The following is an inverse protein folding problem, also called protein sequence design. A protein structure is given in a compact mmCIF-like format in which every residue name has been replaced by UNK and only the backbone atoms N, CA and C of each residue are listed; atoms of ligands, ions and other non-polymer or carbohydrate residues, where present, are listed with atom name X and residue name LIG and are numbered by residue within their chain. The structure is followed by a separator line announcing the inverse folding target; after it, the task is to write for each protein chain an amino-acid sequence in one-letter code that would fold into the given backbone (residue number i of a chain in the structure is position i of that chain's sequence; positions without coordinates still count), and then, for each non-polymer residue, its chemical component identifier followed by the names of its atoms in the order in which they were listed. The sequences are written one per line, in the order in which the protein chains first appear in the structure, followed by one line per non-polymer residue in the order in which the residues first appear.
data_IF_369506270759
#
_entry.id   IF_369506270759
#
_cell.length_a   1.000
_cell.length_b   1.000
_cell.length_c   1.000
_cell.angle_alpha   90.00
_cell.angle_beta   90.00
_cell.angle_gamma   90.00
#
_symmetry.space_group_name_H-M   'P 1'
#
loop_
_entity.id
_entity.type
_entity.pdbx_description
1 polymer ?
#
# COMPACT_ATOMS: atom_id res chain seq x y z
N UNK A 1 25.98 -10.75 -2.29
CA UNK A 1 24.02 -10.15 -3.01
C UNK A 1 24.58 -9.14 -2.17
N UNK A 2 23.05 -7.77 -2.80
CA UNK A 2 23.19 -6.53 -2.04
C UNK A 2 22.38 -6.63 -0.45
N UNK A 3 22.47 -6.49 0.92
CA UNK A 3 22.35 -6.34 2.03
C UNK A 3 21.22 -4.95 2.01
N UNK A 4 20.86 -4.26 1.31
CA UNK A 4 20.50 -3.21 1.23
C UNK A 4 18.74 -3.52 0.90
N UNK A 5 17.82 -2.86 1.79
CA UNK A 5 16.56 -2.86 2.07
C UNK A 5 15.50 -1.66 2.19
N UNK A 6 14.78 -1.52 0.80
CA UNK A 6 13.80 0.04 0.97
C UNK A 6 12.46 -0.77 1.81
N UNK A 7 11.82 0.37 3.16
CA UNK A 7 10.59 -0.09 3.64
C UNK A 7 10.25 0.46 3.77
N UNK A 8 8.63 0.28 3.60
CA UNK A 8 7.83 1.34 3.48
C UNK A 8 6.96 1.21 4.54
N UNK A 9 6.18 2.24 4.91
CA UNK A 9 4.16 2.02 5.47
C UNK A 9 3.59 2.36 4.36
N UNK A 10 2.57 1.75 4.89
CA UNK A 10 1.26 1.42 3.90
C UNK A 10 0.51 2.94 3.51
N UNK A 11 -0.40 3.53 5.02
CA UNK A 11 -0.94 4.26 4.91
C UNK A 11 -0.43 5.95 5.05
N UNK A 12 -0.91 6.88 4.30
CA UNK A 12 -0.37 8.11 4.00
C UNK A 12 1.14 8.43 3.61
N UNK A 13 1.74 6.99 3.23
CA UNK A 13 3.23 6.57 2.58
C UNK A 13 2.79 6.45 1.21
N UNK A 14 2.69 4.64 1.18
CA UNK A 14 2.15 4.47 -0.32
C UNK A 14 0.89 5.37 -0.80
N UNK A 15 -0.05 5.15 -0.31
CA UNK A 15 -1.21 5.55 -0.70
C UNK A 15 -2.34 5.47 0.50
N UNK A 16 -3.45 5.90 0.52
CA UNK A 16 -4.79 5.50 1.49
C UNK A 16 -6.03 4.65 0.85
N UNK A 17 -5.36 3.17 1.60
CA UNK A 17 -6.41 2.46 1.08
C UNK A 17 -7.85 2.20 1.75
N UNK A 18 -8.10 3.32 2.69
CA UNK A 18 -9.39 2.93 3.59
C UNK A 18 -10.83 2.79 2.23
N UNK A 19 -10.88 3.33 1.08
CA UNK A 19 -11.96 3.68 0.37
C UNK A 19 -12.24 1.66 0.29
N UNK A 20 -10.83 1.25 -0.22
CA UNK A 20 -10.98 -0.43 -0.54
C UNK A 20 -11.11 -1.29 0.61
N UNK A 21 -10.74 -0.84 1.90
CA UNK A 21 -10.49 -1.99 2.71
C UNK A 21 -12.25 -2.26 3.21
N UNK A 22 -13.08 -1.53 2.75
CA UNK A 22 -14.94 -1.87 2.93
C UNK A 22 -14.89 -2.98 2.46
N UNK A 23 -14.45 -3.45 1.16
CA UNK A 23 -14.84 -4.61 0.11
C UNK A 23 -14.09 -5.90 0.90
N UNK A 24 -12.99 -5.41 0.83
CA UNK A 24 -12.55 -6.86 1.69
C UNK A 24 -12.94 -7.74 2.55
N UNK A 25 -13.79 -7.29 3.76
CA UNK A 25 -14.87 -7.94 4.00
C UNK A 25 -15.90 -9.01 3.36
N UNK A 26 -15.56 -8.82 2.54
CA UNK A 26 -16.81 -9.20 1.07
C UNK A 26 -16.34 -10.43 0.38
N UNK A 27 -15.05 -10.53 0.34
CA UNK A 27 -14.45 -11.43 -0.77
C UNK A 27 -12.73 -11.97 -0.17
N UNK A 28 -12.04 -11.18 0.73
CA UNK A 28 -10.48 -11.43 0.95
C UNK A 28 -10.64 -12.59 1.91
N UNK A 29 -9.61 -13.76 1.54
CA UNK A 29 -9.69 -14.92 2.44
C UNK A 29 -8.85 -14.47 3.54
N UNK A 30 -7.86 -13.92 3.96
CA UNK A 30 -7.16 -13.41 5.01
C UNK A 30 -8.19 -12.69 5.76
N UNK A 31 -8.99 -11.53 5.66
CA UNK A 31 -9.70 -10.93 5.90
C UNK A 31 -10.99 -11.31 6.71
N UNK A 32 -11.79 -12.55 5.55
CA UNK A 32 -12.51 -13.32 6.38
C UNK A 32 -12.31 -14.52 7.55
N UNK A 33 -10.86 -15.12 6.79
CA UNK A 33 -10.27 -16.56 7.98
C UNK A 33 -9.96 -15.55 8.92
N UNK A 34 -9.63 -14.07 9.54
CA UNK A 34 -8.83 -13.73 10.60
C UNK A 34 -10.40 -13.70 11.76
N UNK A 35 -11.42 -13.31 11.02
CA UNK A 35 -12.74 -12.84 11.79
C UNK A 35 -13.95 -13.99 12.26
N UNK A 36 -13.88 -15.16 11.08
CA UNK A 36 -15.02 -16.28 10.61
C UNK A 36 -14.17 -17.55 10.15
N UNK A 37 -12.59 -17.94 10.84
CA UNK A 37 -11.86 -18.71 10.14
C UNK A 37 -12.94 -20.32 10.36
N UNK A 38 -13.38 -20.68 10.85
CA UNK A 38 -14.37 -21.68 11.50
C UNK A 38 -15.11 -22.03 10.03
N UNK A 39 -15.78 -21.10 9.93
CA UNK A 39 -17.06 -20.69 8.78
C UNK A 39 -16.22 -20.70 7.12
N UNK A 40 -14.85 -19.96 7.52
CA UNK A 40 -14.74 -19.99 5.71
C UNK A 40 -14.23 -21.84 5.49
N UNK A 41 -13.67 -22.07 6.79
CA UNK A 41 -12.54 -23.52 6.45
C UNK A 41 -14.28 -24.53 6.03
N UNK A 42 -15.29 -24.09 6.31
CA UNK A 42 -16.62 -25.23 6.26
C UNK A 42 -17.52 -24.72 4.57
N UNK A 43 -16.52 -23.73 3.67
CA UNK A 43 -17.18 -23.10 2.75
C UNK A 43 -16.63 -24.17 1.90
N UNK A 44 -17.84 -24.65 0.68
CA UNK A 44 -17.81 -24.99 -0.41
C UNK A 44 -16.53 -25.04 -1.32
N UNK A 45 -15.81 -25.38 -1.86
CA UNK A 45 -14.42 -25.11 -3.26
C UNK A 45 -15.01 -23.83 -3.74
N UNK A 46 -16.11 -24.14 -4.32
CA UNK A 46 -16.84 -23.23 -5.67
C UNK A 46 -16.90 -21.85 -5.34
N UNK A 47 -17.72 -21.91 -3.75
CA UNK A 47 -18.01 -20.65 -2.71
C UNK A 47 -16.30 -19.75 -3.01
N UNK A 48 -15.23 -20.36 -2.47
CA UNK A 48 -14.07 -20.07 -2.19
C UNK A 48 -13.39 -19.76 -3.46
N UNK A 49 -13.74 -20.05 -4.09
CA UNK A 49 -13.18 -20.15 -5.50
C UNK A 49 -14.06 -18.82 -6.28
N UNK A 50 -15.46 -18.69 -6.09
CA UNK A 50 -16.13 -17.29 -6.47
C UNK A 50 -15.62 -16.06 -5.88
N UNK A 51 -15.88 -16.51 -4.24
CA UNK A 51 -14.67 -15.55 -3.65
C UNK A 51 -13.68 -14.61 -4.09
N UNK A 52 -12.33 -15.69 -4.79
CA UNK A 52 -11.36 -15.19 -5.48
C UNK A 52 -11.16 -14.54 -6.80
N UNK A 53 -12.13 -15.22 -7.68
CA UNK A 53 -12.63 -14.59 -8.85
C UNK A 53 -13.02 -13.21 -8.48
N UNK A 54 -14.05 -13.33 -7.54
CA UNK A 54 -14.84 -11.43 -7.39
C UNK A 54 -13.73 -10.72 -7.02
N UNK A 55 -12.75 -10.51 -6.31
CA UNK A 55 -11.70 -10.16 -5.59
C UNK A 55 -10.75 -10.02 -7.26
N UNK A 56 -10.21 -10.74 -7.70
CA UNK A 56 -9.40 -10.45 -9.02
C UNK A 56 -9.71 -9.35 -9.66
N UNK A 57 -11.50 -9.73 -10.47
CA UNK A 57 -12.09 -9.34 -11.14
C UNK A 57 -12.17 -7.52 -10.78
N UNK A 58 -12.99 -7.67 -9.29
CA UNK A 58 -12.66 -5.99 -8.84
C UNK A 58 -11.47 -5.49 -8.66
N UNK A 59 -10.15 -6.00 -8.59
CA UNK A 59 -8.91 -5.32 -8.40
C UNK A 59 -8.76 -5.32 -9.97
N UNK A 60 -9.27 -6.04 -10.86
CA UNK A 60 -9.00 -5.51 -12.34
C UNK A 60 -9.69 -4.37 -12.66
N UNK A 61 -10.83 -4.60 -12.01
CA UNK A 61 -11.66 -2.92 -12.70
C UNK A 61 -11.17 -2.12 -12.40
N UNK A 62 -10.52 -1.80 -10.60
CA UNK A 62 -10.09 -0.81 -10.02
C UNK A 62 -8.76 -0.20 -11.10
N UNK A 63 -8.06 -1.01 -11.52
CA UNK A 63 -6.72 -0.91 -12.32
C UNK A 63 -7.23 -0.67 -13.43
N UNK A 64 -8.08 -0.95 -14.37
CA UNK A 64 -8.45 -0.78 -15.68
C UNK A 64 -9.36 1.16 -15.60
N UNK A 65 -10.49 1.34 -14.72
CA UNK A 65 -10.85 2.67 -14.45
C UNK A 65 -9.51 3.96 -14.03
N UNK A 66 -8.60 3.39 -14.02
CA UNK A 66 -7.69 4.24 -12.89
C UNK A 66 -7.72 4.26 -11.88
N UNK A 67 -8.88 4.05 -10.86
CA UNK A 67 -9.34 4.33 -9.43
C UNK A 67 -7.92 4.07 -8.98
N UNK A 68 -7.21 3.43 -8.76
CA UNK A 68 -5.52 2.79 -7.99
C UNK A 68 -4.92 3.70 -8.10
N UNK A 69 -4.48 4.24 -9.18
CA UNK A 69 -3.98 5.46 -9.95
C UNK A 69 -3.90 6.97 -9.27
N UNK A 70 -5.37 7.19 -9.64
CA UNK A 70 -5.51 8.50 -8.91
C UNK A 70 -6.02 8.61 -7.43
N UNK A 71 -6.60 7.89 -7.08
CA UNK A 71 -7.05 7.87 -5.90
C UNK A 71 -7.15 7.14 -4.61
N UNK A 72 -5.80 5.40 -4.57
CA UNK A 72 -5.32 4.89 -3.98
C UNK A 72 -4.28 5.20 -3.47
N UNK A 73 -3.23 5.40 -4.46
CA UNK A 73 -1.78 5.37 -4.32
C UNK A 73 -1.65 7.14 -4.91
N UNK A 74 -0.66 7.54 -3.75
CA UNK A 74 0.02 8.47 -3.55
C UNK A 74 0.47 8.94 -5.41
N UNK A 75 0.36 10.36 -5.44
CA UNK A 75 0.72 10.64 -6.43
C UNK A 75 1.96 10.95 -7.12
N UNK A 76 2.78 10.63 -8.14
CA UNK A 76 3.48 10.75 -8.75
C UNK A 76 4.85 8.92 -8.24
N UNK A 77 4.00 8.30 -7.14
CA UNK A 77 4.84 6.98 -6.43
C UNK A 77 5.48 6.39 -7.17
N UNK A 78 5.48 6.33 -8.54
CA UNK A 78 6.08 5.58 -9.79
C UNK A 78 7.40 6.23 -10.08
N UNK A 79 7.56 7.44 -10.00
CA UNK A 79 8.92 7.75 -9.61
C UNK A 79 9.58 7.28 -8.74
N UNK A 80 9.15 7.24 -7.62
CA UNK A 80 9.88 7.06 -5.95
C UNK A 80 10.59 5.39 -6.65
N UNK A 81 9.42 4.33 -7.14
CA UNK A 81 9.54 3.05 -7.17
C UNK A 81 10.59 2.78 -8.77
N UNK A 82 10.41 3.55 -9.70
CA UNK A 82 11.50 3.67 -10.95
C UNK A 82 12.67 3.51 -11.00
N UNK A 83 13.05 4.64 -9.87
CA UNK A 83 14.57 4.17 -9.33
C UNK A 83 14.77 3.36 -8.68
N UNK A 84 14.07 2.77 -7.76
CA UNK A 84 14.14 2.09 -6.32
C UNK A 84 14.15 -0.04 -7.33
N UNK A 85 13.63 0.52 -8.86
CA UNK A 85 13.84 -0.90 -9.45
C UNK A 85 15.41 -0.83 -10.07
N UNK A 86 15.50 0.48 -10.33
CA UNK A 86 16.78 0.18 -11.38
C UNK A 86 17.91 -0.17 -10.11
N UNK A 87 17.80 0.27 -8.82
CA UNK A 87 18.51 -0.30 -7.93
C UNK A 87 18.44 -1.98 -7.55
N UNK A 88 17.32 -2.07 -7.95
CA UNK A 88 17.07 -3.81 -7.92
C UNK A 88 17.55 -4.22 -9.11
N UNK A 89 17.68 -3.97 -9.91
CA UNK A 89 18.32 -4.87 -11.64
C UNK A 89 19.76 -4.44 -11.06
N UNK A 90 20.34 -3.47 -11.32
CA UNK A 90 21.83 -3.21 -10.56
C UNK A 90 22.18 -3.85 -9.21
N UNK A 91 21.43 -4.37 -8.78
CA UNK A 91 21.32 -5.49 -7.92
C UNK A 91 22.13 -5.07 -6.33
N UNK A 92 22.20 -3.33 -6.31
CA UNK A 92 22.44 -2.53 -5.27
C UNK A 92 21.48 -2.47 -4.14
N UNK A 93 19.97 -2.93 -4.25
CA UNK A 93 19.16 -3.16 -3.30
C UNK A 93 18.88 -4.56 -3.55
N UNK A 94 18.18 -5.23 -2.50
CA UNK A 94 17.68 -6.27 -2.55
C UNK A 94 16.61 -6.27 -3.04
N UNK A 95 15.47 -5.51 -2.78
CA UNK A 95 14.24 -5.11 -2.70
C UNK A 95 13.40 -4.52 -1.91
N UNK A 96 12.24 -4.20 -2.25
CA UNK A 96 11.12 -3.06 -1.04
C UNK A 96 10.59 -4.57 -0.59
N UNK A 97 9.88 -3.65 1.14
CA UNK A 97 9.33 -4.28 1.94
C UNK A 97 7.99 -3.50 2.23
N UNK A 98 7.17 -3.91 2.58
CA UNK A 98 5.92 -2.94 3.12
C UNK A 98 5.89 -3.38 4.39
N UNK A 99 5.83 -2.64 5.38
CA UNK A 99 5.83 -2.62 7.32
C UNK A 99 4.57 -1.92 7.84
N UNK A 100 3.56 -2.11 7.82
CA UNK A 100 2.38 -1.71 8.28
C UNK A 100 1.46 -1.37 9.78
N UNK A 101 1.61 -0.61 10.12
CA UNK A 101 0.84 -0.74 11.78
C UNK A 101 -0.53 -1.23 11.46
N UNK A 102 -1.10 -1.22 10.29
CA UNK A 102 -2.33 -1.59 9.86
C UNK A 102 -2.41 -2.90 10.48
N UNK A 103 -3.48 -3.88 10.90
CA UNK A 103 -3.62 -5.19 10.66
C UNK A 103 -4.74 -5.83 9.78
N UNK A 104 -4.66 -5.10 8.46
CA UNK A 104 -5.64 -5.73 7.58
C UNK A 104 -4.72 -5.55 6.28
N UNK A 105 -4.22 -6.84 6.22
CA UNK A 105 -3.37 -7.69 5.33
C UNK A 105 -3.93 -7.44 3.34
N UNK A 106 -4.77 -7.21 3.58
CA UNK A 106 -5.65 -7.17 2.20
C UNK A 106 -5.04 -5.93 1.36
N UNK A 107 -4.75 -4.98 2.30
CA UNK A 107 -5.03 -3.47 1.56
C UNK A 107 -3.20 -3.92 1.43
N UNK A 108 -2.44 -4.16 2.14
CA UNK A 108 -0.42 -4.29 1.99
C UNK A 108 -0.92 -5.57 0.74
N UNK A 109 -1.01 -6.60 0.72
CA UNK A 109 -1.06 -7.43 -0.66
C UNK A 109 -1.85 -6.05 -2.33
N UNK A 110 -2.38 -6.10 -1.94
CA UNK A 110 -3.55 -5.24 -2.54
C UNK A 110 -2.00 -3.85 -3.40
N UNK A 111 -1.86 -3.07 -2.19
CA UNK A 111 -0.72 -2.18 -2.57
C UNK A 111 0.74 -2.57 -3.16
N UNK A 112 0.94 -3.77 -2.86
CA UNK A 112 1.94 -4.70 -3.46
C UNK A 112 1.43 -4.58 -5.31
N UNK A 113 0.82 -5.49 -5.69
CA UNK A 113 0.24 -5.50 -6.82
C UNK A 113 0.18 -4.32 -7.36
N UNK A 114 -0.72 -3.11 -7.15
CA UNK A 114 -0.93 -2.08 -7.68
C UNK A 114 0.54 -1.34 -7.89
N UNK A 115 1.29 -1.38 -7.29
CA UNK A 115 3.00 -1.01 -7.61
C UNK A 115 3.63 -2.17 -8.75
N UNK A 116 3.69 -2.88 -8.63
CA UNK A 116 4.16 -4.55 -9.47
C UNK A 116 3.05 -4.10 -10.97
N UNK A 117 2.15 -3.71 -11.19
CA UNK A 117 1.22 -3.60 -12.14
C UNK A 117 1.86 -1.83 -12.46
N UNK A 118 1.94 -1.07 -11.85
CA UNK A 118 2.18 0.26 -12.22
C UNK A 118 4.03 0.13 -12.97
N UNK A 119 4.09 -0.65 -12.62
CA UNK A 119 6.01 -1.08 -12.80
C UNK A 119 5.80 -1.98 -13.94
N UNK A 120 5.14 -2.96 -14.06
CA UNK A 120 4.91 -4.02 -15.30
C UNK A 120 6.38 -4.76 -14.50
N UNK A 121 6.29 -4.89 -13.46
CA UNK A 121 7.59 -6.12 -12.95
C UNK A 121 7.42 -6.48 -11.80
N UNK A 122 7.28 -7.87 -11.41
CA UNK A 122 7.02 -8.92 -10.05
C UNK A 122 8.26 -8.75 -9.43
N UNK A 123 9.36 -8.02 -9.70
CA UNK A 123 10.03 -8.40 -8.58
C UNK A 123 10.63 -7.12 -8.30
N UNK A 124 9.63 -5.75 -7.86
CA UNK A 124 10.17 -5.25 -6.95
C UNK A 124 9.94 -5.56 -5.33
N UNK A 125 9.24 -5.98 -5.03
CA UNK A 125 8.95 -6.39 -3.36
C UNK A 125 9.97 -7.71 -3.54
N UNK A 126 10.38 -8.19 -2.14
CA UNK A 126 11.11 -9.33 -1.53
C UNK A 126 10.38 -10.18 -1.85
N UNK A 127 10.93 -11.21 -2.33
CA UNK A 127 10.21 -12.75 -2.36
C UNK A 127 11.10 -13.57 -1.04
N UNK A 128 10.13 -14.06 -0.31
CA UNK A 128 10.27 -14.91 0.95
C UNK A 128 10.83 -16.17 -0.11
N UNK A 129 12.67 -16.62 0.84
CA UNK A 129 12.81 -18.13 0.36
C UNK A 129 12.14 -18.99 1.03
N UNK A 130 12.16 -19.25 2.00
CA UNK A 130 11.78 -20.14 3.02
C UNK A 130 10.32 -20.69 2.80
N UNK A 131 9.57 -21.92 3.13
CA UNK A 131 8.36 -22.60 2.99
C UNK A 131 8.01 -22.26 3.80
N UNK A 132 7.61 -20.96 4.44
CA UNK A 132 7.13 -21.57 6.16
C UNK A 132 5.50 -21.98 6.12
N UNK A 133 4.90 -22.83 6.52
CA UNK A 133 3.98 -23.09 7.29
C UNK A 133 3.11 -21.71 7.33
N UNK A 134 3.84 -21.09 7.99
CA UNK A 134 2.55 -19.21 8.52
C UNK A 134 2.81 -18.86 7.21
N UNK A 135 3.65 -19.02 6.56
CA UNK A 135 3.68 -18.15 4.92
C UNK A 135 2.58 -18.53 3.99
N UNK A 136 2.42 -19.79 4.41
CA UNK A 136 1.51 -20.77 3.57
C UNK A 136 -0.35 -20.24 3.97
N UNK A 137 0.01 -19.31 4.43
CA UNK A 137 -1.40 -17.78 4.59
C UNK A 137 -1.18 -17.04 4.04
N UNK A 138 -0.41 -17.04 2.93
CA UNK A 138 -0.19 -15.65 2.10
C UNK A 138 -0.56 -15.58 0.72
N UNK A 139 -0.90 -15.12 0.05
CA UNK A 139 -1.60 -15.66 -1.61
C UNK A 139 0.16 -15.31 -2.46
N UNK A 140 0.68 -14.34 -2.14
CA UNK A 140 1.95 -14.47 -3.08
C UNK A 140 3.34 -13.99 -2.13
N UNK A 141 4.12 -15.27 -2.10
CA UNK A 141 5.36 -15.09 -0.94
C UNK A 141 6.23 -13.97 -1.22
N UNK A 142 5.39 -12.52 -0.83
CA UNK A 142 6.26 -11.16 -0.87
C UNK A 142 6.31 -11.10 0.67
N UNK A 143 7.03 -9.72 1.10
CA UNK A 143 8.20 -9.91 2.30
C UNK A 143 7.11 -8.39 2.94
N UNK A 144 5.64 -9.08 3.51
CA UNK A 144 5.07 -7.84 3.72
C UNK A 144 4.68 -8.26 5.34
N UNK A 145 4.51 -7.14 6.38
CA UNK A 145 4.92 -7.54 7.83
C UNK A 145 3.59 -6.42 8.11
N UNK A 146 2.70 -6.68 8.48
CA UNK A 146 1.35 -6.48 9.23
C UNK A 146 1.30 -6.17 10.61
N UNK A 147 0.36 -5.66 11.24
CA UNK A 147 0.27 -5.59 12.95
C UNK A 147 0.09 -6.88 13.33
N UNK A 148 -0.24 -7.57 12.98
CA UNK A 148 -0.67 -9.13 13.35
C UNK A 148 0.52 -10.10 13.21
N UNK A 149 2.07 -9.85 12.80
CA UNK A 149 2.88 -10.42 12.21
C UNK A 149 3.63 -11.11 13.59
N UNK A 150 3.85 -12.28 13.69
CA UNK A 150 4.36 -12.46 14.87
C UNK A 150 5.78 -12.37 15.06
N UNK A 151 6.35 -12.04 13.83
CA UNK A 151 7.90 -11.28 14.30
C UNK A 151 8.04 -10.25 14.80
N UNK A 152 7.28 -9.56 15.03
CA UNK A 152 7.17 -8.24 15.94
C UNK A 152 6.59 -8.80 17.18
N UNK A 153 6.68 -9.61 17.53
CA UNK A 153 6.29 -10.20 19.00
C UNK A 153 7.63 -10.02 19.98
N UNK A 154 8.33 -9.99 19.22
CA UNK A 154 9.49 -9.78 20.39
C UNK A 154 10.25 -8.07 20.20
N UNK A 155 9.91 -7.31 19.38
CA UNK A 155 10.51 -6.34 19.47
C UNK A 155 9.41 -5.43 19.72
N UNK A 156 8.35 -5.36 19.06
CA UNK A 156 7.18 -4.46 19.43
C UNK A 156 6.19 -4.38 20.38
N UNK A 157 6.38 -5.42 21.14
CA UNK A 157 4.93 -6.05 22.32
C UNK A 157 5.26 -6.87 23.24
N UNK A 158 5.74 -6.50 24.76
CA UNK A 158 4.42 -6.68 25.58
C UNK A 158 3.60 -5.65 26.25
N UNK A 159 3.92 -4.37 25.52
CA UNK A 159 3.26 -3.01 26.58
C UNK A 159 2.90 -2.17 25.22
N UNK A 160 1.78 -2.50 25.33
CA UNK A 160 0.45 -1.65 25.11
C UNK A 160 0.75 -0.63 23.77
N UNK A 161 -0.52 -1.05 22.65
CA UNK A 161 -0.48 -0.46 21.21
C UNK A 161 0.23 0.10 20.74
N UNK A 162 2.16 -0.08 20.49
CA UNK A 162 2.84 0.69 20.12
C UNK A 162 2.70 0.68 18.77
N UNK A 163 2.19 1.86 17.92
CA UNK A 163 2.88 1.60 16.87
C UNK A 163 4.18 1.79 16.09
N UNK A 164 5.20 1.40 17.29
CA UNK A 164 6.06 1.64 16.90
C UNK A 164 7.17 0.27 15.65
N UNK A 165 7.73 1.29 14.73
CA UNK A 165 8.20 0.09 13.74
C UNK A 165 9.73 0.12 14.29
N UNK A 166 10.35 -1.11 13.97
CA UNK A 166 11.81 -0.78 14.37
C UNK A 166 12.53 -1.76 13.65
N UNK A 167 14.08 -0.73 13.21
CA UNK A 167 15.16 -2.14 12.52
C UNK A 167 15.04 -3.36 13.06
N UNK A 168 14.93 -3.59 14.29
CA UNK A 168 15.17 -5.43 14.92
C UNK A 168 14.37 -5.64 14.11
N UNK A 169 13.05 -5.43 14.23
CA UNK A 169 12.26 -6.04 13.62
C UNK A 169 12.31 -6.82 11.94
N UNK A 170 12.87 -5.47 11.04
CA UNK A 170 13.39 -5.86 9.71
C UNK A 170 14.24 -6.53 9.39
N UNK A 171 15.47 -6.62 10.83
CA UNK A 171 16.55 -7.44 10.52
C UNK A 171 16.42 -8.69 11.08
N UNK A 172 15.38 -9.45 11.74
CA UNK A 172 14.88 -10.63 11.73
C UNK A 172 13.58 -11.21 10.87
N UNK A 173 13.04 -9.95 10.33
CA UNK A 173 12.36 -10.62 9.03
C UNK A 173 13.03 -11.08 7.98
N UNK A 174 13.85 -10.02 7.68
CA UNK A 174 15.32 -10.34 6.30
C UNK A 174 15.81 -11.68 6.29
N UNK A 175 16.70 -11.36 7.79
CA UNK A 175 17.14 -13.46 8.04
C UNK A 175 16.33 -14.23 8.03
N UNK A 176 14.64 -14.28 8.96
CA UNK A 176 13.75 -15.66 9.07
C UNK A 176 13.80 -16.22 7.77
N UNK A 177 13.34 -15.04 6.89
CA UNK A 177 12.50 -15.06 5.62
C UNK A 177 13.71 -15.19 4.51
N UNK A 178 14.80 -14.55 4.28
CA UNK A 178 15.52 -14.28 3.07
C UNK A 178 17.05 -14.93 3.49
N UNK A 179 17.37 -15.54 4.75
CA UNK A 179 18.48 -15.68 5.32
C UNK A 179 19.46 -14.73 4.83
N UNK A 180 19.71 -13.70 5.05
CA UNK A 180 20.32 -12.41 5.11
C UNK A 180 20.79 -11.57 6.40
N UNK A 181 21.43 -11.37 6.95
CA UNK A 181 21.90 -10.56 8.09
C UNK A 181 22.13 -9.19 7.57
N UNK A 182 21.61 -8.16 7.74
CA UNK A 182 21.65 -6.80 7.35
C UNK A 182 21.92 -5.95 8.68
N UNK A 183 22.15 -4.80 8.63
CA UNK A 183 22.57 -4.02 9.22
C UNK A 183 21.72 -2.48 9.14
N UNK A 184 21.55 -1.51 10.29
CA UNK A 184 20.71 -0.49 10.62
C UNK A 184 20.51 0.14 8.90
N UNK A 185 22.32 0.35 9.04
CA UNK A 185 22.51 1.31 7.81
C UNK A 185 22.50 0.85 6.12
N UNK A 186 22.15 -0.58 6.05
CA UNK A 186 21.75 -1.29 5.17
C UNK A 186 20.04 -1.19 4.94
N UNK A 187 19.11 -0.74 5.71
CA UNK A 187 18.07 -0.15 5.76
C UNK A 187 17.24 1.45 5.69
N UNK A 188 16.50 1.53 4.33
CA UNK A 188 16.12 2.93 4.05
C UNK A 188 14.68 2.93 4.30
N UNK A 189 13.82 3.55 5.26
CA UNK A 189 12.73 3.78 5.86
C UNK A 189 11.94 5.00 4.80
N UNK A 190 10.80 4.44 4.65
CA UNK A 190 9.89 5.61 4.16
C UNK A 190 8.93 5.58 4.88
N UNK A 191 8.53 6.53 5.77
CA UNK A 191 7.41 6.83 6.72
C UNK A 191 6.71 8.05 6.78
N UNK A 192 5.41 8.25 7.16
CA UNK A 192 5.30 9.55 7.00
C UNK A 192 5.16 10.04 8.57
N UNK A 193 5.26 9.22 9.55
CA UNK A 193 5.07 9.46 10.79
C UNK A 193 6.31 8.68 11.45
N UNK A 194 7.41 9.80 12.08
CA UNK A 194 8.60 9.25 12.48
C UNK A 194 7.83 8.89 14.04
N UNK A 195 8.14 8.01 14.57
CA UNK A 195 8.45 7.48 16.13
C UNK A 195 9.93 8.05 16.78
N UNK A 196 10.19 8.65 17.94
CA UNK A 196 11.29 9.30 18.04
C UNK A 196 11.98 7.99 18.53
N UNK A 197 11.87 6.71 18.61
CA UNK A 197 12.63 5.73 19.02
C UNK A 197 13.02 5.19 17.74
N UNK A 198 12.93 5.53 16.62
CA UNK A 198 13.63 4.97 15.52
C UNK A 198 14.88 5.68 15.05
N UNK A 199 14.63 7.20 15.40
CA UNK A 199 15.93 7.97 15.87
C UNK A 199 17.07 8.13 16.91
N UNK A 200 16.67 6.88 17.84
CA UNK A 200 18.31 6.59 18.98
C UNK A 200 19.50 7.20 17.94
N UNK A 201 19.61 6.82 16.58
CA UNK A 201 20.56 7.45 15.92
C UNK A 201 20.68 8.77 15.06
N UNK A 202 21.82 9.36 14.55
CA UNK A 202 21.94 10.70 14.08
C UNK A 202 21.73 10.41 12.18
N UNK A 203 21.54 9.71 12.10
CA UNK A 203 21.74 9.40 10.79
C UNK A 203 20.19 9.71 9.93
N UNK A 204 20.40 11.05 9.25
CA UNK A 204 19.21 10.89 8.19
C UNK A 204 19.35 10.56 6.76
N UNK A 205 20.62 9.50 6.53
CA UNK A 205 20.54 8.96 5.69
C UNK A 205 19.68 7.27 5.56
N UNK A 206 19.38 6.83 6.26
CA UNK A 206 18.53 5.53 6.42
C UNK A 206 17.31 5.82 6.82
N UNK A 207 16.55 6.98 7.11
CA UNK A 207 15.27 7.32 6.97
C UNK A 207 14.61 8.76 5.78
N UNK A 208 13.80 8.62 5.73
CA UNK A 208 13.25 9.72 4.87
C UNK A 208 11.71 9.84 5.12
N UNK A 209 11.48 10.94 5.91
CA UNK A 209 9.81 11.28 6.44
C UNK A 209 9.02 11.72 5.17
N UNK A 210 8.46 10.92 4.78
CA UNK A 210 7.31 11.49 3.85
C UNK A 210 5.87 12.46 3.83
N UNK A 211 5.83 13.31 3.37
CA UNK A 211 4.75 13.91 3.62
C UNK A 211 3.05 12.97 3.77
N UNK A 212 2.68 12.72 4.64
CA UNK A 212 1.60 12.26 4.74
C UNK A 212 0.55 12.50 3.36
N UNK A 213 0.38 11.36 3.26
CA UNK A 213 -0.85 11.41 1.70
C UNK A 213 -2.13 10.89 2.31
N UNK A 214 -3.28 11.70 1.51
CA UNK A 214 -4.45 11.67 2.02
C UNK A 214 -5.08 11.46 0.82
N UNK A 215 -5.99 10.73 0.08
CA UNK A 215 -7.14 10.39 -0.67
C UNK A 215 -7.98 11.65 -0.27
N UNK A 216 -8.03 12.61 -1.38
CA UNK A 216 -8.95 14.19 -1.63
C UNK A 216 -10.34 13.06 -2.27
N UNK A 217 -11.08 11.97 -1.93
CA UNK A 217 -12.31 11.02 -2.16
C UNK A 217 -13.16 11.95 -1.79
N UNK A 218 -13.92 12.46 -2.97
CA UNK A 218 -15.41 13.16 -2.82
C UNK A 218 -16.59 12.17 -2.29
N UNK A 219 -17.53 12.48 -2.00
CA UNK A 219 -18.28 11.45 -1.75
C UNK A 219 -19.13 11.01 -2.94
N UNK A 220 -18.81 11.72 -3.84
CA UNK A 220 -19.44 11.29 -5.71
C UNK A 220 -18.04 10.27 -6.08
N UNK A 221 -16.75 10.53 -5.75
CA UNK A 221 -16.21 9.15 -5.99
C UNK A 221 -16.41 7.55 -5.58
N UNK A 222 -16.76 7.77 -3.77
CA UNK A 222 -17.03 6.73 -3.49
C UNK A 222 -17.95 6.19 -4.10
N UNK A 223 -19.31 6.67 -4.12
CA UNK A 223 -20.41 6.24 -5.15
C UNK A 223 -20.14 5.53 -6.29
N UNK A 224 -18.63 6.10 -7.26
CA UNK A 224 -18.40 5.67 -8.63
C UNK A 224 -18.13 4.22 -8.01
N UNK A 225 -16.96 4.41 -7.28
CA UNK A 225 -16.67 3.01 -6.85
C UNK A 225 -16.91 2.14 -6.33
N UNK A 226 -18.30 2.42 -5.44
CA UNK A 226 -19.31 1.04 -5.24
C UNK A 226 -19.92 0.86 -6.25
N UNK A 227 -20.50 1.51 -7.39
CA UNK A 227 -21.03 1.31 -8.63
C UNK A 227 -19.96 0.18 -9.40
N UNK A 228 -18.38 0.69 -9.28
CA UNK A 228 -17.73 -0.85 -9.86
C UNK A 228 -17.86 -1.88 -9.38
N UNK A 229 -17.87 -1.96 -8.24
CA UNK A 229 -18.38 -3.21 -7.26
C UNK A 229 -19.60 -4.23 -7.48
N UNK A 230 -20.61 -3.26 -7.57
CA UNK A 230 -21.86 -3.49 -7.65
C UNK A 230 -22.18 -4.46 -9.41
N UNK A 231 -21.13 -3.26 -10.66
CA UNK A 231 -21.34 -4.17 -11.44
C UNK A 231 -20.31 -5.61 -11.89
N UNK A 232 -19.05 -5.43 -10.85
CA UNK A 232 -18.77 -6.28 -10.67
C UNK A 232 -19.26 -7.91 -10.26
N UNK A 233 -20.04 -7.53 -8.84
CA UNK A 233 -20.91 -8.45 -8.44
C UNK A 233 -22.00 -9.03 -9.46
N UNK A 234 -22.54 -8.31 -9.86
CA UNK A 234 -23.64 -8.74 -11.28
C UNK A 234 -22.78 -9.52 -12.16
N UNK A 235 -21.82 -9.29 -12.78
CA UNK A 235 -20.74 -10.19 -13.87
C UNK A 235 -20.56 -11.78 -13.28
N UNK A 236 -20.32 -11.31 -11.63
CA UNK A 236 -19.81 -12.59 -11.48
C UNK A 236 -21.22 -13.09 -11.12
N UNK A 237 -22.14 -12.68 -10.70
CA UNK A 237 -23.01 -13.62 -10.46
C UNK A 237 -24.37 -14.29 -11.94
N UNK A 238 -24.10 -13.33 -12.89
CA UNK A 238 -23.75 -14.42 -14.37
C UNK A 238 -22.94 -15.39 -14.82
N UNK A 239 -21.77 -15.39 -14.24
CA UNK A 239 -20.66 -16.41 -14.80
C UNK A 239 -21.22 -17.32 -13.54
N UNK A 240 -21.56 -17.31 -12.89
CA UNK A 240 -21.72 -18.22 -11.50
C UNK A 240 -23.27 -18.44 -10.86
N UNK A 241 -24.74 -18.76 -11.80
CA UNK A 241 -25.46 -18.81 -11.75
C UNK A 241 -26.26 -19.15 -10.20
N UNK A 242 -25.16 -19.96 -9.47
CA UNK A 242 -25.73 -20.66 -8.19
C UNK A 242 -25.65 -19.54 -6.85
N UNK A 243 -24.38 -18.41 -7.12
CA UNK A 243 -23.60 -18.42 -6.51
C UNK A 243 -24.43 -16.72 -5.69
N UNK A 244 -25.81 -16.64 -6.63
CA UNK A 244 -26.41 -15.31 -5.81
C UNK A 244 -26.90 -15.56 -5.08
N UNK A 245 -27.73 -16.45 -4.68
CA UNK A 245 -28.63 -16.67 -3.04
C UNK A 245 -27.65 -17.08 -2.18
N UNK A 246 -26.46 -18.07 -2.41
CA UNK A 246 -25.62 -18.39 -1.64
C UNK A 246 -24.85 -17.76 -0.73
N UNK A 247 -24.53 -16.43 -2.04
CA UNK A 247 -23.98 -15.38 -1.10
C UNK A 247 -24.05 -14.64 -0.27
N UNK A 248 -25.57 -13.82 -0.32
CA UNK A 248 -26.04 -13.64 1.00
C UNK A 248 -26.58 -14.16 1.91
N UNK A 249 -26.24 -15.30 1.95
CA UNK A 249 -26.86 -16.33 3.25
C UNK A 249 -25.31 -16.41 4.16
N UNK A 250 -23.95 -16.56 3.74
CA UNK A 250 -22.59 -15.78 4.24
C UNK A 250 -22.52 -15.25 5.81
N UNK A 251 -22.68 -15.30 6.56
CA UNK A 251 -22.75 -14.68 8.11
C UNK A 251 -21.83 -13.19 7.58
N UNK A 252 -20.64 -13.85 7.23
CA UNK A 252 -19.70 -12.63 7.26
C UNK A 252 -20.12 -11.45 6.31
N UNK A 253 -21.20 -11.55 5.13
CA UNK A 253 -21.65 -10.66 4.92
C UNK A 253 -23.32 -10.17 5.13
N UNK A 254 -23.68 -11.20 6.18
CA UNK A 254 -25.09 -10.84 6.76
C UNK A 254 -25.59 -9.45 7.24
N UNK A 255 -24.24 -9.08 7.57
CA UNK A 255 -24.46 -7.53 8.54
C UNK A 255 -23.56 -6.29 6.95
N UNK A 256 -23.13 -6.73 5.94
CA UNK A 256 -22.82 -5.48 5.09
C UNK A 256 -24.37 -5.26 4.36
N UNK A 257 -25.28 -6.50 4.20
CA UNK A 257 -26.46 -6.04 3.10
C UNK A 257 -27.32 -5.48 3.70
N UNK A 258 -27.43 -4.53 4.14
CA UNK A 258 -29.02 -4.06 4.93
C UNK A 258 -29.82 -3.48 3.10
N UNK A 259 -30.65 -2.93 3.39
CA UNK A 259 -32.06 -2.59 1.87
C UNK A 259 -30.72 -1.26 1.28
N UNK A 260 -30.09 -1.06 1.24
CA UNK A 260 -28.60 -0.63 0.50
C UNK A 260 -27.78 -0.59 1.06
N UNK A 261 -26.78 -1.46 0.92
CA UNK A 261 -25.07 -1.38 0.86
C UNK A 261 -24.76 -0.28 0.64
N UNK A 262 -24.78 0.35 -0.40
CA UNK A 262 -24.27 1.46 -0.61
C UNK A 262 -24.23 2.48 0.25
N UNK A 263 -25.84 2.78 0.92
CA UNK A 263 -25.67 3.53 2.16
C UNK A 263 -24.94 3.11 3.20
N UNK A 264 -24.82 1.94 3.30
CA UNK A 264 -23.30 1.20 4.24
C UNK A 264 -22.17 1.56 4.29
N UNK A 265 -21.92 1.09 2.98
CA UNK A 265 -20.99 1.73 2.06
C UNK A 265 -20.21 2.81 2.85
N UNK A 266 -21.01 4.48 2.15
CA UNK A 266 -20.82 5.51 2.11
C UNK A 266 -20.49 5.86 4.13
N UNK A 267 -21.69 5.41 4.33
CA UNK A 267 -21.64 5.74 6.11
C UNK A 267 -20.27 5.70 6.84
N UNK A 268 -19.88 4.35 6.31
CA UNK A 268 -18.85 3.94 7.00
C UNK A 268 -17.58 4.56 7.08
N UNK A 269 -17.38 4.89 4.94
CA UNK A 269 -15.83 5.10 4.79
C UNK A 269 -15.82 6.58 4.78
N UNK A 270 -16.62 7.65 4.48
CA UNK A 270 -16.93 8.88 4.21
C UNK A 270 -16.36 9.33 5.40
N UNK A 271 -16.94 9.26 6.67
CA UNK A 271 -16.71 10.25 7.94
C UNK A 271 -14.93 9.63 8.15
N UNK A 272 -14.52 8.70 7.79
CA UNK A 272 -13.24 9.06 7.87
C UNK A 272 -12.05 9.87 7.25
N UNK A 273 -12.72 9.12 5.98
CA UNK A 273 -12.26 10.21 4.94
C UNK A 273 -12.32 12.08 4.99
N UNK A 274 -13.73 11.94 5.26
CA UNK A 274 -13.78 13.69 5.55
C UNK A 274 -12.78 14.23 7.05
N UNK A 275 -12.64 13.67 8.06
CA UNK A 275 -11.88 14.04 8.93
C UNK A 275 -10.33 14.14 9.05
N UNK A 276 -9.97 13.71 7.59
CA UNK A 276 -8.83 13.68 7.07
C UNK A 276 -8.57 15.28 6.52
N UNK A 277 -9.43 15.32 4.93
CA UNK A 277 -9.40 16.64 4.95
C UNK A 277 -9.49 17.77 5.54
N UNK A 278 -10.30 17.74 6.97
CA UNK A 278 -10.61 18.91 7.43
C UNK A 278 -8.50 19.31 8.69
N UNK A 279 -7.67 18.52 8.47
CA UNK A 279 -6.75 18.77 8.84
C UNK A 279 -5.63 19.09 8.06
N UNK A 280 -5.72 19.56 6.66
CA UNK A 280 -4.79 19.84 5.39
C UNK A 280 -5.06 20.74 5.61
N UNK A 281 -6.40 22.02 5.56
CA UNK A 281 -6.29 23.31 5.77
C UNK A 281 -5.27 24.26 6.64
N UNK A 282 -4.57 23.61 7.86
CA UNK A 282 -3.78 24.02 8.60
C UNK A 282 -2.10 23.91 8.17
N UNK A 283 -1.62 22.69 6.94
CA UNK A 283 -0.88 22.49 6.64
C UNK A 283 0.15 23.13 5.68
N UNK A 284 0.02 24.53 5.31
CA UNK A 284 1.44 25.09 4.70
C UNK A 284 2.92 24.91 4.85
N UNK A 285 3.25 24.51 5.85
CA UNK A 285 4.38 24.49 6.05
C UNK A 285 5.85 23.33 5.70
N UNK A 286 5.13 22.26 5.67
CA UNK A 286 6.08 20.51 5.42
C UNK A 286 5.64 20.00 4.51
N UNK A 287 6.57 20.53 3.37
CA UNK A 287 6.36 19.50 2.20
C UNK A 287 7.56 18.84 1.81
N UNK A 288 8.44 17.74 1.69
CA UNK A 288 9.37 17.28 0.83
C UNK A 288 8.75 16.53 -0.47
N UNK A 289 9.03 17.88 -1.64
CA UNK A 289 8.80 17.39 -2.95
C UNK A 289 9.44 16.31 -2.94
N UNK A 290 8.82 15.15 -4.39
CA UNK A 290 9.28 14.23 -4.78
C UNK A 290 10.94 14.09 -5.11
N UNK A 291 11.12 15.42 -5.50
CA UNK A 291 12.87 15.51 -5.69
C UNK A 291 13.58 15.19 -4.23
N UNK A 292 12.33 15.72 -3.42
CA UNK A 292 13.78 15.40 -1.93
C UNK A 292 13.57 14.28 -1.55
N UNK A 293 12.82 13.76 -2.20
CA UNK A 293 12.52 12.16 -1.73
C UNK A 293 13.74 11.32 -2.78
N UNK A 294 13.49 11.35 -3.79
CA UNK A 294 14.35 11.08 -4.62
C UNK A 294 15.94 11.32 -4.19
N UNK A 295 16.29 12.63 -3.96
CA UNK A 295 17.62 12.31 -3.39
C UNK A 295 17.84 12.14 -2.47
N UNK A 296 17.13 11.74 -1.23
CA UNK A 296 17.59 11.07 -0.22
C UNK A 296 17.72 9.79 -0.64
N UNK A 297 16.92 8.73 -1.45
CA UNK A 297 17.05 7.75 -1.92
C UNK A 297 18.62 7.24 -2.80
N UNK A 298 18.83 8.64 -3.36
CA UNK A 298 19.91 8.71 -4.57
C UNK A 298 21.34 8.67 -3.43
N UNK A 299 21.04 9.60 -2.83
CA UNK A 299 21.99 9.85 -1.23
C UNK A 299 22.19 8.64 0.10
N UNK A 300 21.19 7.16 -0.35
CA UNK A 300 21.41 6.21 0.87
C UNK A 300 22.45 5.26 -0.25
N UNK A 301 22.03 5.16 -1.53
CA UNK A 301 22.59 4.18 -2.39
C UNK A 301 24.28 4.40 -2.63
N UNK A 302 24.53 6.22 -2.64
CA UNK A 302 25.61 6.78 -3.27
C UNK A 302 25.79 7.50 -1.95
N UNK A 303 26.37 7.63 -0.84
CA UNK A 303 26.60 8.68 0.12
C UNK A 303 27.59 9.40 -0.22
N UNK A 304 27.86 10.63 -0.59
CA UNK A 304 29.02 11.39 -0.94
C UNK A 304 29.87 10.76 0.01
N UNK A 305 30.49 10.74 -0.90
CA UNK A 305 32.18 10.75 0.14
C UNK A 305 32.39 11.96 0.46
N UNK A 306 32.30 12.41 2.03
CA UNK A 306 32.36 13.94 2.22
C UNK A 306 33.35 13.86 2.96
N UNK A 307 34.68 13.89 2.14
CA UNK A 307 36.05 13.21 2.28
C UNK A 307 37.18 14.18 1.62
N UNK A 308 36.70 14.47 -0.03
CA UNK A 308 37.68 14.94 -0.95
C UNK A 308 37.43 16.21 -1.21
N UNK A 309 37.79 17.25 -0.53
CA UNK A 309 38.02 18.64 -1.34
C UNK A 309 37.93 18.33 -2.93
N UNK A 310 36.73 18.44 -4.05
CA UNK A 310 37.25 18.55 -5.13
C UNK A 310 36.65 20.00 -5.67
N UNK A 311 37.60 20.55 -5.95
CA UNK A 311 36.84 21.73 -7.04
C UNK A 311 36.74 21.55 -8.14
N UNK A 312 35.96 21.39 -8.62
CA UNK A 312 35.21 20.66 -9.85
C UNK A 312 33.78 21.55 -10.64
N UNK A 313 34.00 22.61 -10.92
CA UNK A 313 33.25 23.32 -12.10
C UNK A 313 31.88 22.71 -11.92
N UNK A 314 31.21 23.73 -11.79
CA UNK A 314 29.51 24.37 -11.61
C UNK A 314 29.55 23.78 -13.30
N UNK A 315 28.88 22.82 -14.17
CA UNK A 315 28.06 22.95 -15.78
C UNK A 315 26.77 23.55 -14.75
N UNK A 316 26.08 24.57 -15.19
CA UNK A 316 25.20 25.18 -15.17
C UNK A 316 23.80 24.34 -15.99
N UNK A 317 23.50 23.37 -15.38
CA UNK A 317 22.01 22.81 -16.45
C UNK A 317 21.02 23.68 -16.02
N UNK A 318 20.16 23.89 -17.96
CA UNK A 318 19.59 25.11 -18.05
C UNK A 318 18.30 24.70 -17.77
N UNK A 319 17.83 25.58 -16.92
CA UNK A 319 16.29 25.55 -16.56
C UNK A 319 15.59 24.80 -17.91
N UNK A 320 14.83 23.61 -17.03
CA UNK A 320 13.17 23.45 -17.52
C UNK A 320 12.22 24.51 -17.69
N UNK A 321 11.95 25.08 -18.44
CA UNK A 321 10.58 25.42 -18.64
C UNK A 321 9.63 25.07 -18.09
N UNK A 322 8.75 25.21 -17.07
CA UNK A 322 7.20 25.93 -16.98
C UNK A 322 6.03 24.87 -17.33
N UNK A 323 6.22 23.98 -17.03
CA UNK A 323 4.74 23.51 -17.15
C UNK A 323 3.65 24.10 -16.38
N UNK A 324 3.38 25.46 -17.50
CA UNK A 324 1.97 26.20 -16.73
C UNK A 324 0.83 25.62 -17.61
N UNK A 325 -0.08 24.55 -17.87
CA UNK A 325 -1.28 24.66 -17.94
C UNK A 325 -2.04 23.45 -18.13
N UNK A 326 -2.27 22.98 -17.10
CA UNK A 326 -3.55 21.72 -16.96
C UNK A 326 -4.60 21.96 -15.98
N UNK A 327 -5.31 23.42 -15.17
CA UNK A 327 -5.89 23.32 -15.12
C UNK A 327 -7.16 23.99 -15.87
N UNK A 328 -7.74 23.02 -16.81
CA UNK A 328 -8.95 23.83 -17.29
C UNK A 328 -9.55 22.52 -17.62
N UNK A 329 -10.21 21.75 -16.95
CA UNK A 329 -11.46 20.85 -16.79
C UNK A 329 -12.27 21.52 -16.12
N UNK A 330 -12.95 22.58 -16.78
CA UNK A 330 -14.26 23.50 -16.56
C UNK A 330 -15.27 22.63 -17.59
N UNK A 331 -16.18 21.72 -16.50
CA UNK A 331 -17.67 21.78 -17.10
C UNK A 331 -18.21 22.21 -18.20
N UNK A 332 -18.37 20.97 -19.11
CA UNK A 332 -19.44 21.34 -19.91
C UNK A 332 -19.97 19.77 -20.08
N UNK A 333 -20.39 19.14 -19.17
CA UNK A 333 -21.78 18.04 -19.60
C UNK A 333 -23.18 18.78 -19.74
N UNK A 334 -23.30 18.87 -21.59
CA UNK A 334 -24.38 19.34 -22.00
C UNK A 334 -25.36 18.30 -21.96
N UNK A 335 -25.96 19.20 -21.79
CA UNK A 335 -27.42 18.39 -21.71
C UNK A 335 -27.81 18.13 -23.17
N UNK A 336 -29.10 17.23 -23.37
CA UNK A 336 -29.08 16.68 -24.69
C UNK A 336 -28.14 15.90 -25.31
N UNK A 337 -29.34 14.76 -25.87
CA UNK A 337 -30.60 14.47 -26.27
C UNK A 337 -31.27 12.95 -25.29
#
# INVERSE_FOLDING_TARGET
MSKKVAVFDLDGTIGDFIAINYFSYLYDEHTIKYSHKEQYESYPDEVKQYLKDLEETFEKRLLNNGFTKIWLLRDNIDGIFDILKEKIKDKSLLGCMIYSNNGNFYNLEFAGRAIEGLMESDDIFIKAKKDNKLLNIYKEKKLFIDYNDKIRDTYDIPKTRARIKTVKTIQKAVKEYIDVNIEAEDILFLDDQIHEDILSHKDETTYIRVKQYEALLKKSELFYLYGIFQSTLLEMFKKHKTMKDTLFTLDHMKGYFPETLENAYISNTYPYIKRKIHDQENMENYVEDNEIIIRKINNFFNPMITGGKGKGKRKTIKKYKKYKNSRKYKSKLLIKL
#
